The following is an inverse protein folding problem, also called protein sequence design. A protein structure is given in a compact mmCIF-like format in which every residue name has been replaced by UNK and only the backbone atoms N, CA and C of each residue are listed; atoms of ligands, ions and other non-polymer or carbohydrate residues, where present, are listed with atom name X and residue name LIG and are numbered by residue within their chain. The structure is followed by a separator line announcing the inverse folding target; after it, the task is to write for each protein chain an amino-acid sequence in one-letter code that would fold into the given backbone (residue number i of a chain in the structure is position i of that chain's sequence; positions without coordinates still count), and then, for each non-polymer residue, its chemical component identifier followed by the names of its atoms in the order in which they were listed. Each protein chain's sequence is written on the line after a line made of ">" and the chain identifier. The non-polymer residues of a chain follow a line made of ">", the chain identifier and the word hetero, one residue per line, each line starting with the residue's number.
data_IF_331773593272
#
_entry.id   IF_331773593272
#
_cell.length_a   1.000
_cell.length_b   1.000
_cell.length_c   1.000
_cell.angle_alpha   90.00
_cell.angle_beta   90.00
_cell.angle_gamma   90.00
#
_symmetry.space_group_name_H-M   'P 1'
#
loop_
_entity.id
_entity.type
_entity.pdbx_description
1 polymer ?
#
# COMPACT_ATOMS: atom_id res chain seq x y z
N UNK A 1 -20.06 -0.31 -5.81
CA UNK A 1 -21.68 -0.87 -5.85
C UNK A 1 -21.34 -1.50 -4.82
N UNK A 2 -20.42 -2.78 -3.77
CA UNK A 2 -20.41 -2.71 -2.66
C UNK A 2 -19.64 -1.95 -1.79
N UNK A 3 -18.59 -0.89 -1.98
CA UNK A 3 -18.00 0.14 -1.19
C UNK A 3 -19.17 1.24 -0.90
N UNK A 4 -20.09 1.47 -2.13
CA UNK A 4 -20.91 2.14 -1.39
C UNK A 4 -22.32 2.07 -0.46
N UNK A 5 -22.38 0.96 -0.37
CA UNK A 5 -23.33 -0.14 0.22
C UNK A 5 -22.87 -0.69 0.87
N UNK A 6 -21.78 -0.89 2.11
CA UNK A 6 -21.50 -2.49 2.23
C UNK A 6 -22.67 -3.21 3.40
N UNK A 7 -23.16 -4.15 3.15
CA UNK A 7 -24.50 -4.83 3.88
C UNK A 7 -23.79 -6.59 4.24
N UNK A 8 -23.91 -6.85 5.17
CA UNK A 8 -23.35 -8.23 5.59
C UNK A 8 -24.32 -8.98 4.21
N UNK A 9 -25.24 -8.85 3.42
CA UNK A 9 -26.46 -9.29 2.55
C UNK A 9 -25.60 -9.56 1.74
N UNK A 10 -24.67 -8.33 0.95
CA UNK A 10 -24.46 -8.42 -0.07
C UNK A 10 -22.65 -9.31 0.18
N UNK A 11 -22.08 -8.77 1.26
CA UNK A 11 -20.88 -9.70 1.61
C UNK A 11 -21.18 -11.10 1.34
N UNK A 12 -22.51 -11.79 1.48
CA UNK A 12 -22.05 -13.49 1.40
C UNK A 12 -22.94 -13.48 0.21
N UNK A 13 -23.36 -12.81 -0.52
CA UNK A 13 -23.36 -13.22 -1.98
C UNK A 13 -22.32 -13.29 -2.72
N UNK A 14 -21.04 -12.07 -2.42
CA UNK A 14 -19.90 -12.00 -3.04
C UNK A 14 -19.13 -12.76 -2.58
N UNK A 15 -19.47 -13.77 -1.48
CA UNK A 15 -18.22 -15.18 -0.69
C UNK A 15 -19.29 -16.17 -1.54
N UNK A 16 -20.63 -16.32 -1.89
CA UNK A 16 -21.70 -17.42 -2.69
C UNK A 16 -20.78 -17.36 -3.76
N UNK A 17 -20.65 -16.36 -4.38
CA UNK A 17 -20.57 -16.06 -5.89
C UNK A 17 -19.02 -16.33 -6.28
N UNK A 18 -17.94 -16.03 -5.46
CA UNK A 18 -16.97 -16.34 -5.06
C UNK A 18 -16.62 -17.88 -5.49
N UNK A 19 -16.96 -18.86 -4.28
CA UNK A 19 -17.20 -20.10 -4.47
C UNK A 19 -17.70 -20.86 -5.49
N UNK A 20 -19.04 -20.48 -5.90
CA UNK A 20 -19.53 -21.17 -7.30
C UNK A 20 -18.63 -21.16 -8.88
N UNK A 21 -17.36 -19.69 -8.97
CA UNK A 21 -16.64 -19.19 -9.36
C UNK A 21 -15.42 -20.63 -9.56
N UNK A 22 -14.67 -20.64 -8.42
CA UNK A 22 -13.53 -21.04 -7.81
C UNK A 22 -13.52 -22.86 -7.45
N UNK A 23 -14.57 -22.95 -7.15
CA UNK A 23 -15.04 -24.29 -7.01
C UNK A 23 -15.19 -25.67 -7.92
N UNK A 24 -14.76 -24.93 -9.09
CA UNK A 24 -15.49 -25.49 -10.46
C UNK A 24 -14.17 -26.89 -10.43
N UNK A 25 -14.23 -27.72 -11.31
CA UNK A 25 -13.34 -28.54 -11.75
C UNK A 25 -13.68 -28.42 -13.33
N UNK A 26 -12.74 -28.73 -14.51
CA UNK A 26 -12.11 -28.50 -15.49
C UNK A 26 -11.04 -29.34 -15.58
N UNK A 27 -11.64 -29.96 -17.24
CA UNK A 27 -10.24 -30.99 -17.64
C UNK A 27 -9.10 -30.65 -17.85
N UNK A 28 -9.51 -29.49 -17.50
CA UNK A 28 -7.57 -28.16 -18.06
C UNK A 28 -6.64 -28.30 -16.93
N UNK A 29 -5.38 -29.02 -16.40
CA UNK A 29 -4.97 -29.73 -15.19
C UNK A 29 -4.27 -27.49 -14.79
N UNK A 30 -4.21 -27.05 -15.71
CA UNK A 30 -3.52 -25.91 -15.43
C UNK A 30 -4.10 -24.72 -14.35
N UNK A 31 -5.58 -24.55 -15.13
CA UNK A 31 -6.52 -24.24 -14.67
C UNK A 31 -7.34 -24.59 -13.84
N UNK A 32 -7.28 -25.82 -13.55
CA UNK A 32 -7.93 -26.78 -12.35
C UNK A 32 -6.92 -25.92 -10.87
N UNK A 33 -5.50 -26.50 -10.98
CA UNK A 33 -4.91 -25.91 -10.09
C UNK A 33 -4.82 -24.69 -9.92
N UNK A 34 -4.98 -23.48 -10.88
CA UNK A 34 -5.22 -22.06 -10.51
C UNK A 34 -6.48 -21.48 -9.58
N UNK A 35 -7.52 -22.74 -10.05
CA UNK A 35 -8.73 -22.32 -9.60
C UNK A 35 -9.00 -22.61 -7.72
N UNK A 36 -8.07 -24.00 -7.56
CA UNK A 36 -7.85 -24.38 -6.56
C UNK A 36 -6.98 -23.39 -5.74
N UNK A 37 -6.04 -23.11 -6.34
CA UNK A 37 -4.92 -22.09 -5.31
C UNK A 37 -5.64 -20.89 -4.76
N UNK A 38 -6.48 -20.24 -5.73
CA UNK A 38 -7.23 -19.12 -5.75
C UNK A 38 -8.48 -19.45 -4.50
N UNK A 39 -9.25 -20.63 -4.73
CA UNK A 39 -10.31 -21.08 -3.37
C UNK A 39 -9.12 -20.98 -2.25
N UNK A 40 -8.20 -21.53 -2.17
CA UNK A 40 -7.72 -22.13 -0.72
C UNK A 40 -7.20 -20.74 -0.22
N UNK A 41 -6.90 -19.69 -0.84
CA UNK A 41 -6.79 -18.40 -0.42
C UNK A 41 -7.74 -17.60 -0.02
N UNK A 42 -8.77 -17.72 0.07
CA UNK A 42 -10.30 -17.17 -0.31
C UNK A 42 -10.48 -16.04 0.89
N UNK A 43 -9.89 -16.54 2.00
CA UNK A 43 -10.22 -15.69 3.07
C UNK A 43 -9.20 -13.87 2.74
N UNK A 44 -8.15 -14.27 2.43
CA UNK A 44 -7.11 -13.28 2.26
C UNK A 44 -7.86 -12.45 0.83
N UNK A 45 -7.72 -13.22 -0.28
CA UNK A 45 -8.58 -11.97 -1.44
C UNK A 45 -9.98 -11.78 -0.95
N UNK A 46 -10.94 -12.15 -0.10
CA UNK A 46 -12.12 -11.05 0.01
C UNK A 46 -11.85 -10.63 1.39
N UNK A 47 -10.75 -10.21 1.82
CA UNK A 47 -10.41 -9.72 3.12
C UNK A 47 -10.78 -8.01 3.06
N UNK A 48 -11.10 -7.83 1.95
CA UNK A 48 -11.29 -5.93 1.40
C UNK A 48 -12.84 -6.36 1.15
N UNK A 49 -13.45 -7.16 1.17
CA UNK A 49 -14.89 -7.19 1.79
C UNK A 49 -15.33 -7.01 3.25
N UNK A 50 -14.55 -6.75 3.95
CA UNK A 50 -14.50 -6.68 5.59
C UNK A 50 -13.70 -5.29 5.80
N UNK A 51 -13.06 -4.78 4.88
CA UNK A 51 -12.06 -3.34 4.84
C UNK A 51 -12.83 -2.98 3.45
N UNK A 52 -13.70 -2.01 3.66
CA UNK A 52 -14.80 -1.78 1.96
C UNK A 52 -14.09 -0.33 1.99
N UNK A 53 -12.98 0.54 3.20
CA UNK A 53 -12.11 1.74 2.78
C UNK A 53 -10.60 1.44 1.71
N UNK A 54 -10.12 0.70 1.98
CA UNK A 54 -8.96 -0.37 1.09
C UNK A 54 -9.58 -0.08 -0.16
N UNK A 55 -8.79 0.42 -1.03
CA UNK A 55 -8.83 0.58 -2.41
C UNK A 55 -8.36 -0.70 -3.18
N UNK A 56 -9.35 -1.47 -3.96
CA UNK A 56 -8.68 -2.77 -4.84
C UNK A 56 -7.06 -2.78 -5.84
N UNK A 57 -6.73 -1.48 -5.66
CA UNK A 57 -5.69 -0.82 -6.52
C UNK A 57 -4.22 -0.93 -5.76
N UNK A 58 -3.38 -0.78 -6.22
CA UNK A 58 -2.07 -0.81 -5.66
C UNK A 58 -1.52 0.63 -6.17
N UNK A 59 -2.35 1.25 -7.55
CA UNK A 59 -1.76 2.54 -8.24
C UNK A 59 -0.40 3.62 -7.10
N UNK A 60 -1.14 3.59 -5.53
CA UNK A 60 0.08 4.21 -5.05
C UNK A 60 1.07 3.63 -5.16
N UNK A 61 0.90 2.65 -4.28
CA UNK A 61 2.48 2.02 -4.21
C UNK A 61 3.52 1.63 -5.73
N UNK A 62 2.49 1.43 -6.46
CA UNK A 62 3.12 1.31 -8.06
C UNK A 62 3.61 2.42 -8.59
N UNK A 63 3.09 3.50 -7.99
CA UNK A 63 3.48 4.99 -8.79
C UNK A 63 4.70 5.26 -8.29
N UNK A 64 4.80 5.56 -6.62
CA UNK A 64 6.02 4.75 -5.82
C UNK A 64 7.18 4.12 -5.79
N UNK A 65 7.08 2.82 -6.43
CA UNK A 65 8.09 2.08 -6.92
C UNK A 65 8.35 2.48 -8.27
N UNK A 66 7.93 3.15 -9.18
CA UNK A 66 7.72 4.00 -10.38
C UNK A 66 9.01 5.22 -9.96
N UNK A 67 8.50 6.04 -9.28
CA UNK A 67 9.22 7.30 -9.04
C UNK A 67 11.06 6.64 -8.23
N UNK A 68 10.93 5.60 -7.76
CA UNK A 68 12.38 5.03 -7.01
C UNK A 68 12.83 4.44 -8.34
N UNK A 69 12.08 3.46 -9.30
CA UNK A 69 13.36 3.14 -10.54
C UNK A 69 13.19 4.27 -11.73
N UNK A 70 12.73 5.30 -11.79
CA UNK A 70 12.95 6.71 -12.40
C UNK A 70 14.47 7.45 -11.52
N UNK A 71 14.26 7.73 -10.63
CA UNK A 71 15.64 8.28 -9.94
C UNK A 71 16.74 7.56 -9.68
N UNK A 72 16.77 6.11 -10.09
CA UNK A 72 17.87 5.07 -9.88
C UNK A 72 18.08 5.25 -11.45
N UNK A 73 17.79 5.65 -12.63
CA UNK A 73 18.13 5.39 -13.77
C UNK A 73 18.55 6.93 -14.33
N UNK A 74 17.91 8.16 -13.87
CA UNK A 74 18.50 9.09 -14.03
C UNK A 74 19.86 9.45 -13.05
N UNK A 75 19.81 8.70 -11.86
CA UNK A 75 21.32 9.22 -10.81
C UNK A 75 22.68 8.31 -11.33
N UNK A 76 22.40 7.34 -12.31
CA UNK A 76 23.49 6.52 -12.33
C UNK A 76 23.75 5.38 -11.44
N UNK A 77 22.74 5.30 -10.56
CA UNK A 77 23.41 4.62 -9.04
C UNK A 77 23.64 4.92 -8.43
N UNK A 78 23.59 3.90 -6.95
CA UNK A 78 24.62 4.79 -5.99
C UNK A 78 25.88 2.98 -5.77
N UNK A 79 26.80 3.87 -5.69
CA UNK A 79 28.68 3.08 -5.84
C UNK A 79 28.67 2.12 -4.45
N UNK A 80 27.84 2.57 -3.28
CA UNK A 80 27.90 1.79 -2.26
C UNK A 80 26.53 1.71 -1.68
N UNK A 81 26.33 0.20 -0.59
CA UNK A 81 25.51 -0.14 0.18
C UNK A 81 24.70 0.92 0.69
N UNK A 82 25.82 1.96 1.68
CA UNK A 82 25.58 3.22 2.57
C UNK A 82 24.46 4.00 1.79
N UNK A 83 25.20 4.50 0.56
CA UNK A 83 24.55 5.24 -0.81
C UNK A 83 23.25 5.00 -1.03
N UNK A 84 23.05 3.85 -0.81
CA UNK A 84 21.81 3.00 -1.32
C UNK A 84 20.89 3.45 -0.60
N UNK A 85 20.83 2.85 0.78
CA UNK A 85 20.06 2.94 1.84
C UNK A 85 19.81 4.56 2.10
N UNK A 86 20.88 4.86 1.90
CA UNK A 86 20.64 6.83 2.30
C UNK A 86 19.54 7.45 1.43
N UNK A 87 20.06 7.23 0.09
CA UNK A 87 18.67 7.25 -1.00
C UNK A 87 17.63 6.65 -0.65
N UNK A 88 17.63 5.52 -0.38
CA UNK A 88 16.30 5.23 -0.34
C UNK A 88 15.16 5.48 0.56
N UNK A 89 15.96 5.92 2.22
CA UNK A 89 15.57 6.56 3.28
C UNK A 89 14.93 7.71 3.10
N UNK A 90 15.93 8.72 2.15
CA UNK A 90 15.45 9.83 1.92
C UNK A 90 14.59 10.10 1.14
N UNK A 91 13.99 9.24 -0.02
CA UNK A 91 13.07 8.96 -0.98
C UNK A 91 11.48 8.52 -0.38
N UNK A 92 12.32 7.89 0.59
CA UNK A 92 10.92 7.33 1.65
C UNK A 92 10.25 8.26 3.03
N UNK A 93 10.48 9.03 3.40
CA UNK A 93 10.21 10.39 4.19
C UNK A 93 9.84 11.14 3.24
N UNK A 94 10.53 11.58 1.98
CA UNK A 94 9.48 12.26 1.13
C UNK A 94 8.58 12.32 0.83
N UNK A 95 8.46 10.98 0.68
CA UNK A 95 7.11 10.22 0.19
C UNK A 95 6.36 10.24 1.14
N UNK A 96 6.40 9.54 2.24
CA UNK A 96 5.69 10.03 3.48
C UNK A 96 5.30 11.01 3.75
N UNK A 97 5.94 12.73 4.17
CA UNK A 97 6.15 13.45 4.60
C UNK A 97 4.82 14.08 3.48
N UNK A 98 4.99 13.63 1.81
CA UNK A 98 3.73 13.98 1.33
C UNK A 98 2.60 13.93 1.18
N UNK A 99 2.32 11.95 1.67
CA UNK A 99 1.35 11.29 1.98
C UNK A 99 0.65 11.78 2.92
N UNK A 100 1.17 12.77 4.15
CA UNK A 100 0.87 13.16 5.26
C UNK A 100 0.79 15.14 5.44
N UNK A 101 0.73 15.33 3.84
CA UNK A 101 0.53 16.91 3.70
C UNK A 101 1.61 17.77 4.33
N UNK A 102 2.67 16.83 4.70
CA UNK A 102 4.00 17.93 5.23
C UNK A 102 4.68 18.24 4.52
N UNK A 103 5.55 19.55 4.40
CA UNK A 103 6.70 20.12 3.30
C UNK A 103 7.71 18.65 3.94
N UNK A 104 8.69 18.44 2.99
CA UNK A 104 9.46 17.39 3.44
C UNK A 104 10.88 18.51 3.93
N UNK A 105 10.94 19.53 3.95
CA UNK A 105 11.92 20.32 4.10
C UNK A 105 11.75 21.20 5.49
N UNK A 106 10.20 20.90 6.07
CA UNK A 106 10.06 21.49 6.85
C UNK A 106 10.38 20.71 7.80
N UNK A 107 9.81 19.09 7.77
CA UNK A 107 9.79 17.97 8.29
C UNK A 107 11.68 18.24 8.95
N UNK A 108 12.26 17.98 7.74
CA UNK A 108 14.18 17.53 7.78
C UNK A 108 14.59 18.52 8.76
N UNK A 109 14.00 20.00 8.75
CA UNK A 109 14.60 21.01 9.19
C UNK A 109 14.41 20.99 10.80
N UNK A 110 12.78 20.51 10.82
CA UNK A 110 12.09 20.19 12.24
C UNK A 110 13.64 18.89 13.26
N UNK A 111 13.88 17.99 11.98
CA UNK A 111 14.68 17.24 12.49
C UNK A 111 16.15 17.40 12.76
N UNK A 112 16.79 18.38 12.33
CA UNK A 112 17.95 18.98 12.29
C UNK A 112 17.84 19.74 13.40
N UNK A 113 17.10 20.66 14.01
CA UNK A 113 17.04 21.82 14.66
C UNK A 113 17.73 22.93 14.10
N UNK A 114 17.43 22.79 13.19
CA UNK A 114 17.25 24.36 12.29
C UNK A 114 16.25 25.36 12.99
N UNK A 115 16.80 26.75 13.48
CA UNK A 115 15.96 27.73 13.71
C UNK A 115 15.07 28.29 12.89
N UNK A 116 14.34 28.72 13.50
CA UNK A 116 12.75 28.67 12.51
C UNK A 116 11.81 28.42 11.90
N UNK A 117 12.26 26.78 11.87
CA UNK A 117 11.81 26.13 11.45
C UNK A 117 10.65 25.06 12.32
N UNK A 118 9.21 25.20 11.83
CA UNK A 118 8.15 24.62 12.79
C UNK A 118 8.49 23.06 13.42
N UNK A 119 7.96 23.31 14.72
CA UNK A 119 8.59 22.03 15.50
C UNK A 119 7.45 20.81 14.96
N UNK A 120 7.66 19.69 14.37
CA UNK A 120 7.01 18.58 13.29
C UNK A 120 7.27 17.12 14.43
N UNK A 121 6.28 16.56 14.55
CA UNK A 121 6.35 15.26 15.63
C UNK A 121 7.14 13.98 14.33
N UNK A 122 7.68 13.43 15.05
CA UNK A 122 8.20 11.93 14.14
C UNK A 122 7.25 11.29 13.30
N UNK A 123 7.66 11.18 12.57
CA UNK A 123 6.66 10.18 11.06
C UNK A 123 5.77 9.58 11.59
N UNK A 124 6.48 8.18 12.89
CA UNK A 124 5.91 7.16 13.42
C UNK A 124 4.77 7.07 14.32
N UNK A 125 5.11 8.64 14.43
CA UNK A 125 3.69 9.00 15.68
C UNK A 125 2.29 10.07 14.94
N UNK A 126 2.93 10.59 13.83
CA UNK A 126 1.83 11.04 12.88
C UNK A 126 1.30 9.97 12.47
N UNK A 127 2.01 8.64 11.60
CA UNK A 127 1.20 7.75 10.92
C UNK A 127 0.13 6.99 11.80
N UNK A 128 1.00 6.69 13.61
CA UNK A 128 -0.23 5.81 14.02
C UNK A 128 -1.41 7.01 14.39
N UNK A 129 -1.23 8.43 14.57
CA UNK A 129 -2.49 8.62 15.14
C UNK A 129 -3.86 9.10 13.77
N UNK A 130 -2.98 9.10 12.30
CA UNK A 130 -3.54 8.44 11.27
C UNK A 130 -4.96 7.05 11.38
N UNK A 131 -3.68 5.91 11.16
CA UNK A 131 -4.13 4.77 11.41
C UNK A 131 -4.89 4.15 12.57
N UNK A 132 -5.23 4.77 13.47
CA UNK A 132 -6.63 4.64 14.65
C UNK A 132 -7.53 5.14 13.50
N UNK A 133 -8.44 4.32 13.58
CA UNK A 133 -10.15 4.58 13.17
C UNK A 133 -10.90 5.60 14.41
N UNK A 134 -11.66 6.14 14.19
CA UNK A 134 -12.36 7.51 14.59
C UNK A 134 -13.26 6.17 15.17
#
# INVERSE_FOLDING_TARGET
>A
AYRTNPTPRRRNQFRARFDRIFRRRTGFVTLGRLLARLHANKAELLAVLDHPDIPLHTNGSERDIRCHVTKRKVSGGTRSDDGRDCRDAFLGLAKTCAKLGIAFWDYLGSRLGICGQPTIPPLPDLVRCRGQPA
#
